data_IF_562546226219
#
_entry.id   IF_562546226219
#
_cell.length_a   1.000
_cell.length_b   1.000
_cell.length_c   1.000
_cell.angle_alpha   90.00
_cell.angle_beta   90.00
_cell.angle_gamma   90.00
#
_symmetry.space_group_name_H-M   'P 1'
#
loop_
_entity.id
_entity.type
_entity.pdbx_description
1 polymer ?
#
# COMPACT_ATOMS: atom_id res chain seq x y z
N UNK A 1 3.80 1.99 9.25
CA UNK A 1 4.08 1.92 7.94
C UNK A 1 3.79 2.44 6.61
N UNK A 2 4.09 2.95 6.14
CA UNK A 2 3.69 4.24 5.28
C UNK A 2 2.21 4.34 4.33
N UNK A 3 1.30 2.96 4.20
CA UNK A 3 0.58 2.42 3.75
C UNK A 3 -0.63 3.13 4.56
N UNK A 4 -0.17 2.48 5.86
CA UNK A 4 -1.29 2.81 6.91
C UNK A 4 -1.26 4.07 7.65
N UNK A 5 -0.33 4.41 7.61
CA UNK A 5 0.07 5.81 8.51
C UNK A 5 -0.78 6.66 7.41
N UNK A 6 -0.81 6.66 6.05
CA UNK A 6 -1.62 7.46 4.97
C UNK A 6 -2.82 7.27 4.84
N UNK A 7 -3.42 5.86 5.95
CA UNK A 7 -4.83 5.66 5.93
C UNK A 7 -5.73 5.16 4.51
N UNK A 8 -4.44 4.51 3.90
CA UNK A 8 -4.56 3.75 2.72
C UNK A 8 -4.62 1.71 2.61
N UNK A 9 -4.56 1.48 4.19
CA UNK A 9 -4.63 -0.32 4.34
C UNK A 9 -4.75 -0.06 6.05
N UNK A 10 -4.89 -1.54 6.33
CA UNK A 10 -4.83 -1.66 7.54
C UNK A 10 -3.94 -2.46 7.54
N UNK A 11 -3.09 -3.46 8.87
CA UNK A 11 -2.85 -4.22 9.43
C UNK A 11 -3.40 -4.97 10.36
N UNK A 12 -3.58 -6.62 10.25
CA UNK A 12 -4.43 -7.22 10.98
C UNK A 12 -3.12 -8.16 11.20
N UNK A 13 -3.66 -8.59 12.64
CA UNK A 13 -2.62 -9.64 13.75
C UNK A 13 -2.27 -11.10 13.01
N UNK A 14 -1.42 -11.50 12.89
CA UNK A 14 -1.38 -13.29 12.17
C UNK A 14 -2.32 -14.03 13.20
N UNK A 15 -2.49 -13.70 14.59
CA UNK A 15 -3.31 -14.64 15.29
C UNK A 15 -4.89 -14.13 15.18
N UNK A 16 -4.98 -13.21 14.56
CA UNK A 16 -6.53 -12.37 14.71
C UNK A 16 -6.99 -12.80 13.10
N UNK A 17 -6.04 -13.02 11.78
CA UNK A 17 -6.03 -12.51 10.64
C UNK A 17 -7.33 -13.98 10.17
N UNK A 18 -7.66 -14.74 10.72
CA UNK A 18 -9.07 -15.89 10.61
C UNK A 18 -10.34 -15.19 10.76
N UNK A 19 -10.29 -14.55 11.82
CA UNK A 19 -11.57 -13.92 11.86
C UNK A 19 -11.89 -12.73 11.38
N UNK A 20 -10.84 -11.60 11.28
CA UNK A 20 -11.12 -10.59 11.65
C UNK A 20 -10.51 -10.08 10.08
N UNK A 21 -9.39 -10.18 9.41
CA UNK A 21 -9.32 -9.95 8.05
C UNK A 21 -10.37 -10.39 6.65
N UNK A 22 -10.99 -11.38 6.90
CA UNK A 22 -12.67 -12.11 6.19
C UNK A 22 -13.66 -11.06 6.67
N UNK A 23 -14.36 -11.55 7.67
CA UNK A 23 -14.69 -9.81 7.96
C UNK A 23 -14.67 -8.83 7.55
N UNK A 24 -13.67 -8.24 8.09
CA UNK A 24 -13.22 -6.66 7.20
C UNK A 24 -13.39 -6.61 5.82
N UNK A 25 -12.91 -7.60 5.08
CA UNK A 25 -12.79 -7.75 3.37
C UNK A 25 -14.74 -7.41 2.98
N UNK A 26 -15.42 -8.37 3.83
CA UNK A 26 -16.82 -8.27 3.30
C UNK A 26 -17.75 -6.84 3.94
N UNK A 27 -16.87 -6.54 4.75
CA UNK A 27 -17.75 -5.26 5.48
C UNK A 27 -17.01 -3.74 4.56
N UNK A 28 -15.80 -4.20 4.06
CA UNK A 28 -15.01 -3.42 2.84
C UNK A 28 -15.99 -3.46 1.62
N UNK A 29 -16.53 -4.34 1.04
CA UNK A 29 -16.90 -4.61 -0.08
C UNK A 29 -18.49 -3.67 -0.20
N UNK A 30 -19.12 -3.62 1.04
CA UNK A 30 -20.53 -3.10 0.88
C UNK A 30 -19.97 -1.72 1.39
N UNK A 31 -19.12 -1.09 1.52
CA UNK A 31 -18.60 0.57 1.76
C UNK A 31 -18.13 0.75 1.04
N UNK A 32 -19.14 1.71 -0.09
CA UNK A 32 -18.19 2.64 -0.73
C UNK A 32 -17.73 3.50 -0.66
N UNK A 33 -18.06 4.43 0.43
CA UNK A 33 -17.46 5.42 0.77
C UNK A 33 -15.91 5.25 1.48
N UNK A 34 -15.67 4.40 2.28
CA UNK A 34 -14.31 3.53 2.94
C UNK A 34 -13.62 3.21 1.68
N UNK A 35 -14.04 2.27 0.39
CA UNK A 35 -13.54 1.67 -0.85
C UNK A 35 -12.99 3.42 -1.28
N UNK A 36 -13.68 4.25 -1.61
CA UNK A 36 -13.22 5.74 -2.45
C UNK A 36 -12.18 6.09 -1.77
N UNK A 37 -12.00 6.00 -0.06
CA UNK A 37 -10.76 6.85 0.51
C UNK A 37 -9.65 5.86 0.30
N UNK A 38 -9.79 4.87 0.64
CA UNK A 38 -8.93 4.07 0.10
C UNK A 38 -8.25 4.19 -1.19
N UNK A 39 -8.59 3.71 -2.02
CA UNK A 39 -8.54 3.99 -3.42
C UNK A 39 -7.48 5.03 -4.04
N UNK A 40 -8.21 6.55 -3.00
CA UNK A 40 -7.55 8.27 -3.30
C UNK A 40 -6.49 8.43 -2.60
N UNK A 41 -6.25 7.44 -1.36
CA UNK A 41 -5.11 7.33 -0.47
C UNK A 41 -4.02 6.42 -1.02
N UNK A 42 -4.06 5.48 -1.56
CA UNK A 42 -3.23 4.69 -2.44
C UNK A 42 -2.45 5.30 -3.31
N UNK A 43 -3.29 5.75 -4.36
CA UNK A 43 -3.21 6.65 -5.49
C UNK A 43 -2.11 7.59 -5.03
N UNK A 44 -2.47 8.50 -3.97
CA UNK A 44 -1.05 9.23 -3.28
C UNK A 44 -0.01 8.99 -3.03
N UNK A 45 0.26 7.46 -2.96
CA UNK A 45 1.13 6.93 -2.26
C UNK A 45 2.25 6.25 -3.90
N UNK A 46 1.68 6.73 -5.34
CA UNK A 46 2.24 5.93 -5.81
C UNK A 46 3.25 6.71 -6.77
N UNK A 47 4.50 6.33 -7.04
CA UNK A 47 5.53 6.56 -7.31
C UNK A 47 5.71 6.13 -8.81
N UNK A 48 5.09 6.88 -9.94
CA UNK A 48 5.24 7.02 -11.08
C UNK A 48 6.07 6.33 -11.65
N UNK A 49 7.26 7.27 -11.57
CA UNK A 49 8.45 7.38 -11.91
C UNK A 49 9.73 5.84 -11.33
N UNK A 50 9.40 5.23 -10.76
CA UNK A 50 9.89 3.96 -9.81
C UNK A 50 11.11 3.63 -10.43
N UNK A 51 10.92 2.56 -11.72
CA UNK A 51 11.72 1.96 -12.54
C UNK A 51 12.33 2.91 -13.12
N UNK A 52 12.81 4.47 -13.31
CA UNK A 52 13.16 5.22 -13.70
C UNK A 52 14.95 5.36 -12.63
N UNK A 53 14.09 5.80 -11.48
CA UNK A 53 14.42 6.27 -10.20
C UNK A 53 15.54 5.04 -9.65
N UNK A 54 14.69 3.45 -9.93
CA UNK A 54 15.71 2.32 -9.83
C UNK A 54 17.04 2.26 -10.02
N UNK A 55 16.68 1.96 -11.57
CA UNK A 55 17.67 2.12 -12.81
C UNK A 55 18.68 2.97 -12.54
N UNK A 56 18.42 4.45 -12.30
CA UNK A 56 19.49 5.48 -11.68
C UNK A 56 20.17 4.97 -10.95
N UNK A 57 19.66 4.46 -9.45
CA UNK A 57 20.28 4.68 -8.58
C UNK A 57 21.63 3.12 -8.69
N UNK A 58 20.74 1.93 -9.34
CA UNK A 58 21.57 0.42 -10.01
C UNK A 58 22.60 1.55 -10.74
N UNK A 59 22.47 2.40 -11.45
CA UNK A 59 24.19 3.16 -12.35
C UNK A 59 24.90 3.53 -11.32
N UNK A 60 24.17 4.61 -10.69
CA UNK A 60 25.14 5.06 -9.68
C UNK A 60 26.67 3.97 -8.74
N UNK A 61 25.29 2.89 -8.12
CA UNK A 61 26.31 2.15 -7.89
C UNK A 61 27.30 1.26 -8.54
N UNK A 62 26.86 1.27 -9.93
CA UNK A 62 27.86 0.39 -10.57
C UNK A 62 29.14 1.41 -10.99
N UNK A 63 28.80 2.46 -11.23
CA UNK A 63 29.97 3.50 -11.64
C UNK A 63 30.95 3.83 -10.26
N UNK A 64 30.43 3.63 -8.94
CA UNK A 64 31.15 3.56 -7.64
C UNK A 64 32.24 2.14 -7.60
N UNK A 65 32.59 1.24 -8.61
CA UNK A 65 33.68 0.63 -8.62
C UNK A 65 34.37 0.95 -10.09
#
# INVERSE_FOLDING_TARGET
>A
MAVVDAGAAWIVKDEEAREQAITRALELLNDEAEKKQLSENIRKLAMSDAAARIAEEVLKLAQHN
#
